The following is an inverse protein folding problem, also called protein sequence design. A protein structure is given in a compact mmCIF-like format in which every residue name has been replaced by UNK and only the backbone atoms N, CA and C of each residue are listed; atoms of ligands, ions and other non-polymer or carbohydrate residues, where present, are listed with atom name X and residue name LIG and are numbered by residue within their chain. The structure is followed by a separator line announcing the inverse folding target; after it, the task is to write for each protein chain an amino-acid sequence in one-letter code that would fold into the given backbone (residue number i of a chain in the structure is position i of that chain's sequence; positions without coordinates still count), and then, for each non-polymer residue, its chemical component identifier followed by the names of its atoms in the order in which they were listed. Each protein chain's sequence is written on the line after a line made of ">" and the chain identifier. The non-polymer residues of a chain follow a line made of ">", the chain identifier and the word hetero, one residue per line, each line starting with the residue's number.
data_IF_555014798731
#
_entry.id   IF_555014798731
#
_cell.length_a   1.000
_cell.length_b   1.000
_cell.length_c   1.000
_cell.angle_alpha   90.00
_cell.angle_beta   90.00
_cell.angle_gamma   90.00
#
_symmetry.space_group_name_H-M   'P 1'
#
loop_
_entity.id
_entity.type
_entity.pdbx_description
1 polymer ?
#
# COMPACT_ATOMS: atom_id res chain seq x y z
N UNK A 1 -4.12 15.57 -2.44
CA UNK A 1 -4.62 15.82 -4.03
C UNK A 1 -4.68 17.31 -3.75
N UNK A 2 -5.33 18.15 -3.45
CA UNK A 2 -5.08 19.16 -3.57
C UNK A 2 -3.91 20.41 -2.99
N UNK A 3 -3.25 19.92 -2.07
CA UNK A 3 -2.03 20.56 -1.47
C UNK A 3 -0.97 20.03 -2.34
N UNK A 4 -1.28 18.79 -3.16
CA UNK A 4 0.17 18.48 -3.71
C UNK A 4 -0.04 18.87 -5.56
N UNK A 5 -0.50 19.61 -5.98
CA UNK A 5 -1.24 19.33 -7.53
C UNK A 5 -0.36 19.17 -8.44
N UNK A 6 1.43 19.02 -8.02
CA UNK A 6 2.11 18.70 -8.90
C UNK A 6 2.27 16.81 -9.08
N UNK A 7 1.64 16.39 -8.42
CA UNK A 7 1.20 15.23 -8.66
C UNK A 7 -0.43 14.72 -9.42
N UNK A 8 -0.12 13.29 -9.59
CA UNK A 8 -1.41 12.75 -10.52
C UNK A 8 -1.39 11.86 -9.19
N UNK A 9 -2.94 11.54 -8.91
CA UNK A 9 -3.38 10.63 -7.88
C UNK A 9 -3.80 9.57 -8.69
N UNK A 10 -3.87 8.20 -8.51
CA UNK A 10 -4.15 7.60 -9.59
C UNK A 10 -5.09 6.17 -8.60
N UNK A 11 -6.51 6.27 -8.14
CA UNK A 11 -6.75 5.07 -7.39
C UNK A 11 -7.92 4.84 -8.50
N UNK A 12 -7.32 2.92 -7.85
CA UNK A 12 -7.17 1.54 -8.63
C UNK A 12 -8.90 0.69 -7.96
N UNK A 13 -9.59 0.09 -8.27
CA UNK A 13 -10.77 -0.36 -7.70
C UNK A 13 -12.35 0.35 -7.66
N UNK A 14 -13.57 -0.21 -7.43
CA UNK A 14 -14.40 0.26 -7.75
C UNK A 14 -14.83 1.56 -6.46
N UNK A 15 -14.92 2.72 -6.96
CA UNK A 15 -15.30 4.02 -6.07
C UNK A 15 -16.70 3.57 -5.85
N UNK A 16 -17.39 2.90 -4.63
CA UNK A 16 -18.84 3.61 -4.29
C UNK A 16 -18.40 4.39 -3.11
N UNK A 17 -18.69 5.39 -4.02
CA UNK A 17 -18.04 6.94 -3.34
C UNK A 17 -19.40 7.50 -2.21
N UNK A 18 -20.60 6.83 -2.81
CA UNK A 18 -22.05 7.25 -1.90
C UNK A 18 -22.31 6.08 -0.93
N UNK A 19 -21.33 5.30 -0.82
CA UNK A 19 -21.20 3.94 0.24
C UNK A 19 -20.43 4.59 1.84
N UNK A 20 -19.50 5.33 1.33
CA UNK A 20 -18.94 6.41 2.58
C UNK A 20 -19.27 8.19 2.90
N UNK A 21 -20.12 7.82 2.18
CA UNK A 21 -20.87 9.48 2.86
C UNK A 21 -19.90 10.81 2.23
N UNK A 22 -19.40 10.41 1.81
CA UNK A 22 -18.34 11.59 0.89
C UNK A 22 -19.01 12.12 -0.03
N UNK A 23 -19.05 13.35 0.19
CA UNK A 23 -19.45 14.31 -1.19
C UNK A 23 -18.48 14.52 -2.26
N UNK A 24 -17.26 13.57 -2.30
CA UNK A 24 -16.57 13.46 -3.64
C UNK A 24 -16.97 13.45 -4.62
N UNK A 25 -16.42 14.57 -5.68
CA UNK A 25 -16.97 14.81 -6.85
C UNK A 25 -15.34 14.83 -7.92
N UNK A 26 -15.25 14.12 -8.60
CA UNK A 26 -14.22 13.72 -9.51
C UNK A 26 -13.86 15.66 -10.13
N UNK A 27 -14.97 16.03 -10.22
CA UNK A 27 -14.42 17.08 -10.71
C UNK A 27 -13.80 18.17 -9.75
N UNK A 28 -13.89 17.92 -8.74
CA UNK A 28 -13.30 19.09 -7.51
C UNK A 28 -11.91 18.76 -7.45
N UNK A 29 -10.96 17.67 -8.11
CA UNK A 29 -10.15 17.20 -7.93
C UNK A 29 -9.16 17.31 -9.45
N UNK A 30 -8.80 17.94 -9.89
CA UNK A 30 -8.24 17.75 -11.66
C UNK A 30 -6.99 16.74 -11.21
N UNK A 31 -6.41 16.62 -10.54
CA UNK A 31 -5.15 15.35 -10.28
C UNK A 31 -4.94 14.35 -9.75
N UNK A 32 -7.03 14.35 -9.83
CA UNK A 32 -7.06 12.83 -9.41
C UNK A 32 -8.49 11.84 -10.29
N UNK A 33 -7.75 10.57 -10.25
CA UNK A 33 -7.88 10.02 -11.52
C UNK A 33 -8.77 8.56 -10.93
N UNK A 34 -9.78 8.20 -10.83
CA UNK A 34 -10.48 7.13 -10.61
C UNK A 34 -10.18 5.71 -12.10
N UNK A 35 -9.56 5.28 -11.88
CA UNK A 35 -9.08 4.38 -12.79
C UNK A 35 -10.51 2.71 -13.06
N UNK A 36 -11.02 2.97 -12.14
CA UNK A 36 -12.24 1.52 -11.63
C UNK A 36 -11.85 0.36 -11.93
N UNK A 37 -11.88 -0.92 -12.35
CA UNK A 37 -11.67 -1.91 -12.13
C UNK A 37 -10.29 -2.03 -13.11
N UNK A 38 -9.04 -2.59 -12.71
CA UNK A 38 -7.55 -2.63 -13.24
C UNK A 38 -6.98 -4.08 -12.91
N UNK A 39 -6.72 -4.85 -14.29
CA UNK A 39 -6.33 -5.89 -14.38
C UNK A 39 -4.99 -5.88 -13.30
N UNK A 40 -4.91 -7.04 -12.83
CA UNK A 40 -3.19 -7.66 -11.94
C UNK A 40 -1.94 -7.34 -12.77
N UNK A 41 -1.84 -6.94 -13.88
CA UNK A 41 -1.14 -6.59 -14.51
C UNK A 41 -0.44 -5.20 -14.97
N UNK A 42 -1.97 -4.56 -14.87
CA UNK A 42 -2.03 -2.97 -14.77
C UNK A 42 -1.54 -2.26 -13.84
N UNK A 43 -2.19 -3.27 -12.35
CA UNK A 43 -1.86 -2.64 -11.51
C UNK A 43 -0.19 -3.11 -10.77
N UNK A 44 0.51 -3.64 -11.23
CA UNK A 44 1.81 -3.78 -11.38
C UNK A 44 2.68 -3.05 -11.89
N UNK A 45 2.18 -2.59 -12.70
CA UNK A 45 2.92 -1.86 -13.68
C UNK A 45 2.67 -0.58 -13.09
N UNK A 46 1.45 -0.29 -13.00
CA UNK A 46 1.27 0.95 -12.13
C UNK A 46 2.06 1.38 -11.25
N UNK A 47 2.35 0.04 -10.02
CA UNK A 47 3.70 -0.19 -9.02
C UNK A 47 4.41 0.28 -9.24
N UNK A 48 5.28 -0.15 -10.39
CA UNK A 48 6.52 -0.13 -10.81
C UNK A 48 6.83 0.80 -11.11
N UNK A 49 5.92 1.84 -11.54
CA UNK A 49 6.20 3.23 -12.28
C UNK A 49 5.88 4.51 -11.22
N UNK A 50 4.64 4.54 -10.32
CA UNK A 50 4.54 5.21 -9.70
C UNK A 50 5.77 6.33 -8.91
N UNK A 51 5.39 7.20 -8.43
CA UNK A 51 6.43 8.01 -7.69
C UNK A 51 6.08 7.22 -6.17
N UNK A 52 5.21 6.83 -5.97
CA UNK A 52 4.93 5.84 -4.49
C UNK A 52 3.43 5.35 -4.58
N UNK A 53 3.38 4.37 -3.91
CA UNK A 53 2.54 3.74 -3.67
C UNK A 53 1.74 3.92 -2.37
N UNK A 54 0.54 4.58 -2.33
CA UNK A 54 -0.11 5.29 -0.78
C UNK A 54 -0.92 3.95 -0.25
N UNK A 55 -0.92 3.61 0.90
CA UNK A 55 -2.34 2.60 1.64
C UNK A 55 -2.50 2.82 2.59
N UNK A 56 -3.34 4.00 2.93
CA UNK A 56 -3.84 4.63 4.03
C UNK A 56 -5.23 4.01 4.57
N UNK A 57 -4.59 2.59 4.98
CA UNK A 57 -5.94 1.89 5.26
C UNK A 57 -5.95 1.78 6.92
N UNK A 58 -7.28 1.82 7.58
CA UNK A 58 -6.98 1.86 9.28
C UNK A 58 -6.90 0.57 9.52
N UNK A 59 -7.35 -0.51 9.07
CA UNK A 59 -7.72 -1.82 9.65
C UNK A 59 -7.14 -2.70 9.00
N UNK A 60 -6.01 -4.09 8.87
CA UNK A 60 -5.43 -4.79 7.90
C UNK A 60 -4.80 -6.06 8.41
N UNK A 61 -5.35 -6.93 8.08
CA UNK A 61 -4.72 -8.27 8.57
C UNK A 61 -3.32 -8.83 8.59
N UNK A 62 -2.65 -8.44 7.64
CA UNK A 62 -1.43 -8.49 6.52
C UNK A 62 -0.90 -7.52 6.33
N UNK A 63 -1.40 -6.61 5.20
CA UNK A 63 -1.51 -5.85 3.85
C UNK A 63 -0.09 -5.96 2.50
N UNK A 64 -1.02 -7.12 1.99
CA UNK A 64 -0.65 -8.07 0.83
C UNK A 64 -0.48 -6.79 0.01
N UNK A 65 -1.42 -5.61 -0.60
CA UNK A 65 -1.10 -4.78 -1.83
C UNK A 65 0.43 -3.71 -1.64
N UNK A 66 0.66 -3.68 -0.01
CA UNK A 66 2.21 -2.80 -0.03
C UNK A 66 3.00 -3.56 -0.28
N UNK A 67 3.43 -5.24 0.18
CA UNK A 67 3.94 -6.00 -0.10
C UNK A 67 4.34 -6.09 -1.55
N UNK A 68 3.23 -6.22 -2.48
CA UNK A 68 3.34 -6.32 -3.87
C UNK A 68 4.40 -5.38 -4.46
N UNK A 69 4.19 -4.04 -3.97
CA UNK A 69 4.42 -2.53 -4.59
C UNK A 69 5.53 -2.67 -4.15
N UNK A 70 6.35 -3.15 -2.68
CA UNK A 70 7.66 -3.23 -2.55
C UNK A 70 8.61 -4.19 -3.54
N UNK A 71 7.77 -5.19 -3.49
CA UNK A 71 8.27 -6.41 -4.67
C UNK A 71 8.74 -6.00 -6.01
N UNK A 72 7.98 -4.62 -6.60
CA UNK A 72 8.11 -4.30 -7.67
C UNK A 72 9.18 -3.45 -7.76
N UNK A 73 9.66 -3.00 -7.03
CA UNK A 73 9.98 -1.88 -6.24
C UNK A 73 9.89 -0.16 -6.01
N UNK A 74 8.55 0.07 -5.61
CA UNK A 74 7.68 0.94 -5.15
C UNK A 74 7.95 1.02 -3.85
N UNK A 75 8.62 3.02 -3.58
CA UNK A 75 8.19 3.37 -2.17
C UNK A 75 7.07 3.26 -1.77
N UNK A 76 6.69 2.75 -0.41
CA UNK A 76 5.26 2.62 0.24
C UNK A 76 5.11 3.98 1.15
N UNK A 77 3.94 4.80 1.20
CA UNK A 77 3.88 5.34 1.84
C UNK A 77 2.50 4.50 2.80
N UNK A 78 2.31 3.98 4.14
CA UNK A 78 1.57 3.28 4.77
C UNK A 78 1.17 3.91 6.03
N UNK A 79 0.05 3.59 6.12
CA UNK A 79 -0.60 4.09 7.33
C UNK A 79 -0.31 3.60 8.68
N UNK A 80 0.17 4.18 9.59
CA UNK A 80 0.96 3.66 10.98
C UNK A 80 -0.23 2.88 11.52
N UNK A 81 -0.91 2.09 11.13
CA UNK A 81 -2.27 1.40 12.28
C UNK A 81 -2.17 -0.29 11.67
N UNK A 82 -3.38 -0.92 12.91
CA UNK A 82 -2.90 -1.82 12.67
C UNK A 82 -1.62 -2.68 12.88
N UNK A 83 -1.64 -4.19 11.95
CA UNK A 83 -0.70 -4.80 12.17
C UNK A 83 1.06 -4.23 11.29
N UNK A 84 0.20 -3.34 10.42
CA UNK A 84 1.30 -2.59 9.10
C UNK A 84 2.95 -2.25 9.81
N UNK A 85 2.63 -1.52 11.04
CA UNK A 85 4.21 -1.22 11.32
C UNK A 85 5.03 -2.62 11.77
N UNK A 86 4.51 -3.46 12.89
CA UNK A 86 5.10 -4.87 12.49
C UNK A 86 5.74 -5.55 11.53
N UNK A 87 4.39 -5.93 10.15
CA UNK A 87 5.12 -5.94 9.13
C UNK A 87 5.98 -5.04 8.34
N UNK A 88 6.07 -3.83 8.02
CA UNK A 88 7.02 -3.11 7.22
C UNK A 88 8.24 -2.51 7.89
N UNK A 89 8.33 -1.98 9.11
CA UNK A 89 8.82 -1.55 10.57
C UNK A 89 9.85 -0.28 9.53
N UNK A 90 11.01 -0.53 9.60
CA UNK A 90 11.56 0.93 8.48
C UNK A 90 11.48 1.01 7.51
N UNK A 91 11.30 -0.28 6.40
CA UNK A 91 10.98 -0.11 5.24
C UNK A 91 9.83 0.71 4.68
N UNK A 92 9.15 1.21 5.21
CA UNK A 92 8.04 2.16 4.61
C UNK A 92 8.21 3.05 5.44
N UNK A 93 7.23 4.40 4.27
CA UNK A 93 6.90 5.63 4.67
C UNK A 93 5.68 6.17 5.55
N UNK A 94 5.99 6.30 6.83
CA UNK A 94 4.52 6.37 7.86
C UNK A 94 4.06 7.49 7.93
N UNK A 95 2.20 7.78 7.98
CA UNK A 95 1.47 8.43 7.95
C UNK A 95 0.56 7.98 8.84
N UNK A 96 0.57 9.05 9.84
CA UNK A 96 -0.89 9.06 10.61
C UNK A 96 -2.25 9.14 9.73
N UNK A 97 -3.17 7.79 9.84
CA UNK A 97 -4.41 7.93 8.95
C UNK A 97 -5.18 8.87 9.21
N UNK A 98 -4.98 9.74 10.48
CA UNK A 98 -6.34 10.43 11.12
C UNK A 98 -5.58 11.86 10.49
N UNK A 99 -4.31 12.34 10.16
CA UNK A 99 -3.65 13.40 10.09
C UNK A 99 -3.57 13.35 7.82
N UNK A 100 -4.26 14.60 7.92
CA UNK A 100 -4.50 14.65 6.71
C UNK A 100 -3.57 15.72 5.59
N UNK A 101 -3.00 16.61 7.12
CA UNK A 101 -1.83 17.63 6.74
C UNK A 101 -0.28 16.49 6.36
N UNK A 102 -0.32 15.93 5.36
CA UNK A 102 1.27 15.24 4.81
C UNK A 102 1.49 16.23 3.92
N UNK A 103 2.64 16.59 4.00
CA UNK A 103 3.87 17.11 3.08
C UNK A 103 4.63 16.02 2.45
N UNK A 104 3.91 15.75 1.22
CA UNK A 104 4.38 13.90 0.34
C UNK A 104 6.04 14.03 -0.10
N UNK A 105 6.53 15.82 -0.17
CA UNK A 105 7.83 16.07 -0.49
C UNK A 105 8.85 15.77 0.39
N UNK A 106 8.44 16.24 1.35
CA UNK A 106 9.13 16.28 3.11
C UNK A 106 9.67 14.83 2.99
N UNK A 107 8.04 14.38 3.19
CA UNK A 107 7.74 12.33 3.47
C UNK A 107 9.11 12.09 2.45
N UNK A 108 8.96 11.72 1.50
CA UNK A 108 9.95 11.09 0.18
C UNK A 108 11.18 11.50 0.49
N UNK A 109 11.46 12.56 0.96
CA UNK A 109 13.20 13.33 1.12
C UNK A 109 14.04 12.28 1.61
N UNK A 110 13.38 11.62 2.67
CA UNK A 110 14.24 10.57 3.45
C UNK A 110 14.51 9.17 3.09
N UNK A 111 15.34 8.62 3.23
CA UNK A 111 15.42 7.15 3.09
C UNK A 111 15.12 6.13 3.97
N UNK A 112 14.25 5.13 3.31
CA UNK A 112 13.62 3.97 4.43
C UNK A 112 14.99 2.50 4.04
N UNK A 113 14.69 2.08 4.73
CA UNK A 113 15.30 0.67 4.92
C UNK A 113 14.82 -0.65 3.82
N UNK A 114 16.09 -0.85 3.40
CA UNK A 114 15.16 -1.83 1.75
C UNK A 114 14.25 -3.00 2.41
N UNK A 115 13.32 -3.14 1.53
CA UNK A 115 12.11 -4.02 1.98
C UNK A 115 13.06 -5.59 1.56
N UNK A 116 14.05 -5.42 1.46
CA UNK A 116 14.52 -7.11 1.04
C UNK A 116 13.98 -8.01 1.89
N UNK A 117 14.78 -7.95 3.07
CA UNK A 117 14.32 -8.70 4.50
C UNK A 117 12.92 -9.27 4.88
N UNK A 118 11.80 -8.10 4.84
CA UNK A 118 10.37 -8.42 4.48
C UNK A 118 9.93 -9.63 2.97
N UNK A 119 10.00 -8.93 1.79
CA UNK A 119 10.36 -9.89 0.85
C UNK A 119 10.51 -10.68 0.76
N UNK A 120 11.49 -11.50 1.57
CA UNK A 120 12.55 -12.76 1.76
C UNK A 120 12.14 -13.47 2.81
N UNK A 121 10.95 -12.68 3.99
CA UNK A 121 10.71 -13.46 5.26
C UNK A 121 9.08 -13.98 5.21
N UNK A 122 8.49 -13.07 3.95
CA UNK A 122 7.04 -13.04 3.47
C UNK A 122 6.63 -13.88 2.10
N UNK A 123 6.73 -14.73 1.93
CA UNK A 123 6.94 -16.11 0.52
C UNK A 123 5.93 -16.75 1.03
N UNK A 124 4.69 -16.73 -0.10
CA UNK A 124 4.31 -18.24 -0.35
C UNK A 124 4.71 -19.68 0.06
N UNK A 125 5.95 -19.43 -0.62
CA UNK A 125 6.56 -20.73 -0.59
C UNK A 125 7.59 -21.14 0.70
N UNK A 126 7.10 -20.00 1.90
CA UNK A 126 7.80 -20.31 3.20
C UNK A 126 6.74 -20.58 3.71
N UNK A 127 5.57 -19.94 3.68
CA UNK A 127 4.01 -20.35 4.29
C UNK A 127 3.72 -21.22 3.85
N UNK A 128 3.93 -21.81 2.63
CA UNK A 128 3.17 -23.54 2.67
C UNK A 128 4.28 -24.69 3.06
N UNK A 129 5.34 -24.06 3.28
CA UNK A 129 6.38 -25.12 3.99
C UNK A 129 5.99 -24.99 5.78
N UNK A 130 5.80 -23.74 6.64
CA UNK A 130 5.32 -23.96 7.87
C UNK A 130 4.27 -24.62 7.81
N UNK A 131 3.28 -23.80 7.28
CA UNK A 131 1.77 -24.96 7.24
C UNK A 131 2.14 -26.70 7.23
N UNK A 132 2.80 -27.04 6.26
CA UNK A 132 2.90 -28.26 5.85
C UNK A 132 3.61 -28.89 7.00
N UNK A 133 4.47 -28.43 7.62
CA UNK A 133 5.57 -28.59 8.76
C UNK A 133 4.48 -28.87 10.18
N UNK A 134 3.27 -27.88 10.19
CA UNK A 134 2.47 -27.74 11.28
C UNK A 134 1.80 -29.22 11.40
N UNK A 135 0.98 -29.10 10.24
CA UNK A 135 0.29 -30.23 9.69
C UNK A 135 0.95 -31.63 9.86
N UNK A 136 1.95 -31.73 9.42
CA UNK A 136 2.57 -33.14 9.94
C UNK A 136 2.80 -33.43 11.88
N UNK A 137 3.37 -32.36 12.27
CA UNK A 137 2.95 -32.39 13.48
C UNK A 137 1.67 -32.64 14.67
N UNK A 138 0.47 -32.19 13.93
CA UNK A 138 -0.77 -32.20 14.61
C UNK A 138 -1.44 -33.76 13.96
N UNK A 139 -0.78 -34.49 12.63
CA UNK A 139 -1.22 -35.93 12.35
C UNK A 139 -0.52 -36.94 12.78
N UNK A 140 0.59 -36.61 13.20
CA UNK A 140 1.51 -37.54 13.76
C UNK A 140 1.65 -37.97 15.34
#
# INVERSE_FOLDING_TARGET
>A
AKRHPQYNFFIGGKANLKAYGTDYREEDYKNVKFLGYISDGEVKYLMAHCKAFIFPSFFEGFGIPPLEAMSVGAKCIIAKASCLPEIFGESAYWIDPYNTNVDLDELLSHDVASPEKILNKYTFKRFAKIMHENLYRFLG
#
